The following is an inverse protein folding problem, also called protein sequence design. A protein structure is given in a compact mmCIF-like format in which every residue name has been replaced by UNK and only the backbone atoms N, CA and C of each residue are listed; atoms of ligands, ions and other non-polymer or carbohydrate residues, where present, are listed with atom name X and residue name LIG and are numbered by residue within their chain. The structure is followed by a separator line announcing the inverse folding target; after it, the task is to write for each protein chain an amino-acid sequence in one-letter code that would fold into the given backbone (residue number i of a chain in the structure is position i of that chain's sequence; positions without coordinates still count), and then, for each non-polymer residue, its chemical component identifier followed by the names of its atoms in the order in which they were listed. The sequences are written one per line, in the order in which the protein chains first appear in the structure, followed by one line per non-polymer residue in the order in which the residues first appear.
data_IF_516388724588
#
_entry.id   IF_516388724588
#
_cell.length_a   1.000
_cell.length_b   1.000
_cell.length_c   1.000
_cell.angle_alpha   90.00
_cell.angle_beta   90.00
_cell.angle_gamma   90.00
#
_symmetry.space_group_name_H-M   'P 1'
#
loop_
_entity.id
_entity.type
_entity.pdbx_description
1 polymer ?
#
# COMPACT_ATOMS: atom_id res chain seq x y z
N UNK A 1 -24.98 -8.53 -56.42
CA UNK A 1 -25.12 -7.51 -55.46
C UNK A 1 -25.44 -7.98 -54.03
N UNK A 2 -25.53 -7.21 -52.72
CA UNK A 2 -25.69 -7.46 -51.33
C UNK A 2 -25.47 -9.12 -50.89
N UNK A 3 -24.31 -8.53 -50.15
CA UNK A 3 -23.99 -7.97 -48.48
C UNK A 3 -24.59 -9.03 -47.80
N UNK A 4 -23.49 -9.97 -47.06
CA UNK A 4 -22.55 -9.56 -45.45
C UNK A 4 -23.34 -9.12 -44.84
N UNK A 5 -23.36 -10.24 -43.42
CA UNK A 5 -23.60 -9.85 -42.46
C UNK A 5 -22.66 -11.13 -41.45
N UNK A 6 -21.69 -10.94 -41.34
CA UNK A 6 -20.58 -11.15 -39.98
C UNK A 6 -21.20 -11.15 -38.69
N UNK A 7 -21.51 -11.92 -38.02
CA UNK A 7 -21.92 -11.23 -36.78
C UNK A 7 -20.21 -11.83 -35.65
N UNK A 8 -20.25 -10.53 -35.52
CA UNK A 8 -18.40 -10.59 -34.02
C UNK A 8 -19.33 -10.52 -33.07
N UNK A 9 -18.95 -11.74 -32.48
CA UNK A 9 -19.39 -11.57 -30.92
C UNK A 9 -18.59 -11.20 -30.12
N UNK A 10 -18.57 -9.86 -29.87
CA UNK A 10 -17.69 -9.06 -28.20
C UNK A 10 -18.16 -9.90 -27.14
N UNK A 11 -17.01 -10.78 -27.36
CA UNK A 11 -16.95 -11.18 -25.82
C UNK A 11 -16.41 -10.23 -24.89
N UNK A 12 -17.27 -9.44 -23.92
CA UNK A 12 -16.67 -8.58 -22.86
C UNK A 12 -16.76 -9.47 -21.39
N UNK A 13 -15.36 -9.72 -21.47
CA UNK A 13 -14.51 -9.85 -20.38
C UNK A 13 -14.97 -9.17 -19.47
N UNK A 14 -15.90 -9.39 -18.23
CA UNK A 14 -15.80 -8.37 -17.24
C UNK A 14 -14.84 -9.23 -16.12
N UNK A 15 -14.14 -8.50 -16.15
CA UNK A 15 -13.24 -8.55 -15.01
C UNK A 15 -13.34 -8.02 -13.85
N UNK A 16 -13.62 -8.49 -12.71
CA UNK A 16 -14.40 -8.41 -11.47
C UNK A 16 -12.69 -7.38 -10.73
N UNK A 17 -13.17 -5.60 -11.08
CA UNK A 17 -11.92 -5.28 -10.01
C UNK A 17 -11.66 -5.39 -8.67
N UNK A 18 -11.72 -6.75 -8.31
CA UNK A 18 -11.39 -7.06 -6.45
C UNK A 18 -10.36 -6.00 -6.40
N UNK A 19 -10.89 -5.85 -5.08
CA UNK A 19 -9.76 -4.77 -4.37
C UNK A 19 -8.22 -5.30 -4.16
N UNK A 20 -8.17 -6.94 -4.44
CA UNK A 20 -7.21 -7.80 -4.29
C UNK A 20 -6.10 -7.27 -5.44
N UNK A 21 -6.02 -6.82 -6.40
CA UNK A 21 -5.16 -6.06 -6.80
C UNK A 21 -4.11 -5.21 -7.04
N UNK A 22 -4.17 -4.76 -5.74
CA UNK A 22 -3.17 -3.29 -5.50
C UNK A 22 -1.85 -4.36 -4.76
N UNK A 23 -2.29 -5.31 -4.07
CA UNK A 23 -1.32 -6.20 -3.33
C UNK A 23 -0.30 -7.55 -4.43
N UNK A 24 -0.10 -6.68 -5.10
CA UNK A 24 0.73 -7.38 -6.43
C UNK A 24 2.50 -7.21 -5.90
N UNK A 25 2.26 -6.25 -4.98
CA UNK A 25 3.85 -6.70 -4.59
C UNK A 25 3.78 -6.91 -3.11
N UNK A 26 4.38 -7.82 -2.36
CA UNK A 26 4.55 -7.90 -1.09
C UNK A 26 6.14 -7.63 -0.64
N UNK A 27 6.05 -6.55 0.35
CA UNK A 27 7.09 -6.43 0.87
C UNK A 27 8.04 -7.66 1.44
N UNK A 28 9.59 -7.87 1.27
CA UNK A 28 10.39 -8.46 2.09
C UNK A 28 10.34 -10.07 0.51
N UNK A 29 9.52 -10.18 -0.31
CA UNK A 29 9.30 -11.11 -0.99
C UNK A 29 9.45 -10.53 -2.31
N UNK A 30 8.66 -9.44 -3.08
CA UNK A 30 9.00 -9.03 -4.22
C UNK A 30 10.13 -8.03 -4.94
N UNK A 31 10.98 -8.39 -5.56
CA UNK A 31 11.99 -8.47 -6.43
C UNK A 31 11.53 -6.51 -6.92
N UNK A 32 12.28 -5.86 -7.44
CA UNK A 32 12.98 -4.86 -8.36
C UNK A 32 12.58 -5.43 -9.95
N UNK A 33 13.05 -6.64 -10.59
CA UNK A 33 12.61 -7.22 -11.57
C UNK A 33 10.96 -7.46 -11.83
N UNK A 34 10.49 -8.05 -10.76
CA UNK A 34 9.15 -8.05 -10.82
C UNK A 34 8.32 -6.79 -10.87
N UNK A 35 8.43 -6.34 -10.39
CA UNK A 35 7.75 -4.67 -9.80
C UNK A 35 8.07 -4.12 -10.99
N UNK A 36 9.41 -3.82 -12.19
CA UNK A 36 9.53 -3.78 -13.52
C UNK A 36 8.85 -4.37 -14.24
N UNK A 37 8.85 -5.51 -14.83
CA UNK A 37 8.06 -6.59 -15.70
C UNK A 37 6.47 -5.98 -15.15
N UNK A 38 5.88 -5.85 -14.42
CA UNK A 38 4.73 -5.44 -14.30
C UNK A 38 3.92 -4.09 -14.28
N UNK A 39 5.01 -2.68 -13.70
CA UNK A 39 4.51 -1.33 -14.02
C UNK A 39 5.64 -0.84 -15.14
N UNK A 40 5.90 -1.81 -15.45
CA UNK A 40 7.49 -0.68 -16.44
C UNK A 40 8.62 0.21 -15.49
N UNK A 41 8.81 1.30 -16.38
CA UNK A 41 10.00 2.11 -15.74
C UNK A 41 8.78 3.03 -14.82
N UNK A 42 9.85 3.24 -13.68
CA UNK A 42 8.97 4.78 -12.84
C UNK A 42 9.47 5.78 -13.52
N UNK A 43 8.91 6.52 -13.41
CA UNK A 43 8.68 8.37 -13.52
C UNK A 43 9.76 8.72 -13.38
N UNK A 44 10.70 7.79 -11.85
CA UNK A 44 11.62 8.83 -10.95
C UNK A 44 12.22 7.45 -10.57
N UNK A 45 13.65 7.23 -10.89
CA UNK A 45 14.70 6.62 -10.02
C UNK A 45 15.73 7.16 -9.07
N UNK A 46 15.57 7.05 -7.80
CA UNK A 46 16.51 7.98 -6.78
C UNK A 46 17.53 6.72 -6.09
N UNK A 47 18.89 6.43 -5.56
CA UNK A 47 19.51 5.93 -5.03
C UNK A 47 19.88 7.06 -4.03
N UNK A 48 19.50 6.19 -2.83
CA UNK A 48 19.41 6.75 -1.39
C UNK A 48 20.29 5.69 -0.59
N UNK A 49 20.69 6.46 0.89
CA UNK A 49 21.27 5.53 1.66
C UNK A 49 20.47 5.09 2.35
N UNK A 50 20.22 3.94 3.42
CA UNK A 50 18.99 3.71 4.20
C UNK A 50 19.80 2.81 4.98
N UNK A 51 20.34 2.97 6.46
CA UNK A 51 20.88 1.89 7.74
C UNK A 51 22.20 1.79 6.73
N UNK A 52 22.82 2.67 6.07
CA UNK A 52 23.79 2.55 5.72
C UNK A 52 24.21 1.91 4.46
N UNK A 53 23.47 1.45 3.58
CA UNK A 53 23.28 0.27 2.67
C UNK A 53 22.83 1.44 1.25
N UNK A 54 23.00 1.05 0.43
CA UNK A 54 22.47 2.05 -1.24
C UNK A 54 21.23 1.05 -1.77
N UNK A 55 20.57 1.84 -1.75
CA UNK A 55 19.07 1.58 -1.82
C UNK A 55 18.69 1.98 -2.57
N UNK A 56 17.29 1.82 -3.62
CA UNK A 56 16.89 2.79 -4.93
C UNK A 56 14.89 3.08 -4.33
N UNK A 57 14.81 3.90 -4.51
CA UNK A 57 13.54 4.07 -4.44
C UNK A 57 12.88 4.54 -6.15
N UNK A 58 11.43 4.20 -6.25
CA UNK A 58 10.82 4.23 -7.42
C UNK A 58 9.55 4.93 -7.21
N UNK A 59 9.51 5.73 -8.08
CA UNK A 59 8.16 6.55 -8.05
C UNK A 59 7.68 6.62 -9.75
N UNK A 60 5.73 6.27 -9.43
CA UNK A 60 5.10 6.16 -10.41
C UNK A 60 3.93 7.70 -9.95
N UNK A 61 3.92 7.99 -11.30
CA UNK A 61 2.53 8.96 -11.23
C UNK A 61 2.24 9.33 -12.67
N UNK A 62 1.21 10.13 -12.58
CA UNK A 62 0.52 10.50 -13.71
C UNK A 62 0.60 9.09 -14.86
N UNK A 63 0.51 9.03 -15.59
CA UNK A 63 -0.05 8.08 -16.52
C UNK A 63 0.91 6.51 -16.68
N UNK A 64 1.67 6.54 -15.56
CA UNK A 64 2.32 5.65 -15.40
C UNK A 64 1.95 5.10 -13.53
N UNK A 65 1.27 5.88 -12.85
CA UNK A 65 0.87 5.14 -11.73
C UNK A 65 -0.42 4.08 -12.25
N UNK A 66 -0.79 3.62 -10.88
CA UNK A 66 -1.84 2.09 -11.50
C UNK A 66 -2.67 3.02 -11.35
N UNK A 67 -4.61 2.93 -11.66
CA UNK A 67 -5.60 2.99 -12.22
C UNK A 67 -6.10 3.69 -10.64
N UNK A 68 -6.51 4.62 -10.34
CA UNK A 68 -7.39 5.43 -9.11
C UNK A 68 -6.30 5.61 -8.57
N UNK A 69 -4.77 5.17 -8.61
CA UNK A 69 -3.64 6.03 -7.59
C UNK A 69 -3.10 6.93 -8.61
N UNK A 70 -2.84 8.40 -7.58
CA UNK A 70 -2.46 9.17 -7.83
C UNK A 70 -0.80 9.46 -7.87
N UNK A 71 0.04 8.66 -6.91
CA UNK A 71 1.32 8.21 -6.70
C UNK A 71 1.27 6.77 -6.57
N UNK A 72 2.33 5.91 -6.91
CA UNK A 72 3.04 4.84 -6.05
C UNK A 72 4.03 4.78 -6.23
N UNK A 73 5.14 4.31 -4.61
CA UNK A 73 5.95 4.64 -4.27
C UNK A 73 6.55 3.33 -3.92
N UNK A 74 8.17 2.83 -4.72
CA UNK A 74 8.28 1.33 -4.06
C UNK A 74 9.72 1.82 -3.29
N UNK A 75 9.74 1.42 -2.15
CA UNK A 75 11.37 1.66 -1.87
C UNK A 75 11.86 0.09 -1.60
N UNK A 76 13.15 -0.19 -2.24
CA UNK A 76 14.18 -1.18 -2.31
C UNK A 76 15.11 -1.21 -1.27
N UNK A 77 15.48 -2.18 -0.93
CA UNK A 77 16.69 -2.57 0.03
C UNK A 77 16.38 -2.96 1.90
N UNK A 78 16.44 -3.84 1.44
CA UNK A 78 15.94 -4.53 2.60
C UNK A 78 16.82 -5.04 3.63
N UNK A 79 17.20 -5.01 5.07
CA UNK A 79 17.99 -5.48 5.65
C UNK A 79 17.14 -6.61 6.65
N UNK A 80 17.22 -8.05 6.22
CA UNK A 80 17.60 -8.75 7.71
C UNK A 80 18.52 -9.96 8.36
N UNK A 81 18.08 -10.25 9.01
CA UNK A 81 19.02 -11.27 10.26
C UNK A 81 19.82 -11.62 9.14
N UNK A 82 19.64 -12.00 8.14
CA UNK A 82 20.32 -13.06 7.11
C UNK A 82 21.52 -12.20 6.62
N UNK A 83 21.06 -11.00 6.36
CA UNK A 83 21.92 -9.77 5.77
C UNK A 83 21.03 -8.90 4.81
N UNK A 84 22.19 -7.71 4.18
CA UNK A 84 21.29 -6.95 3.27
C UNK A 84 20.34 -7.52 1.84
N UNK A 85 19.55 -7.01 1.29
CA UNK A 85 19.16 -7.52 -0.05
C UNK A 85 18.39 -6.73 -0.40
N UNK A 86 19.29 -6.07 -1.52
CA UNK A 86 19.33 -4.53 -2.29
C UNK A 86 17.70 -4.51 -3.39
N UNK A 87 17.81 -5.79 -3.94
CA UNK A 87 16.83 -5.51 -4.80
C UNK A 87 15.71 -5.69 -4.43
N UNK A 88 15.07 -6.28 -3.07
CA UNK A 88 13.75 -6.63 -1.99
C UNK A 88 13.31 -5.39 -1.85
N UNK A 89 11.94 -5.36 -2.21
CA UNK A 89 10.66 -4.31 -1.94
C UNK A 89 11.15 -4.56 -0.07
N UNK A 90 11.56 -3.41 0.41
CA UNK A 90 11.48 -2.72 2.00
C UNK A 90 9.96 -2.23 2.29
N UNK A 91 9.34 -1.46 1.56
CA UNK A 91 8.37 -0.83 1.89
C UNK A 91 7.59 -0.11 0.75
N UNK A 92 6.39 -0.11 0.40
CA UNK A 92 5.39 -0.07 -1.14
C UNK A 92 3.96 1.20 -0.66
N UNK A 93 3.81 1.82 -1.10
CA UNK A 93 3.40 3.38 -0.27
C UNK A 93 2.09 3.79 -1.61
N UNK A 94 1.49 3.10 -1.77
CA UNK A 94 0.15 3.73 -2.78
C UNK A 94 -0.25 5.61 -1.89
N UNK A 95 -0.66 6.94 -2.58
CA UNK A 95 -1.23 7.54 -2.48
C UNK A 95 -2.64 7.59 -3.54
N UNK A 96 -3.69 7.35 -2.98
CA UNK A 96 -4.90 7.26 -3.73
C UNK A 96 -5.53 8.26 -4.29
N UNK A 97 -5.76 8.85 -5.60
CA UNK A 97 -6.61 9.87 -5.47
C UNK A 97 -8.34 9.70 -4.40
N UNK A 98 -8.84 10.81 -4.38
CA UNK A 98 -9.75 11.36 -3.85
C UNK A 98 -10.95 10.55 -4.13
N UNK A 99 -12.12 9.87 -3.10
CA UNK A 99 -13.00 9.09 -3.01
C UNK A 99 -12.52 7.32 -3.33
N UNK A 100 -11.36 7.06 -4.19
CA UNK A 100 -11.55 6.06 -4.42
C UNK A 100 -11.27 5.10 -3.35
N UNK A 101 -10.85 5.27 -1.72
CA UNK A 101 -10.73 4.52 -1.09
C UNK A 101 -11.43 5.04 0.41
N UNK A 102 -12.70 5.10 1.04
CA UNK A 102 -12.92 5.61 2.16
C UNK A 102 -12.80 3.99 3.07
N UNK A 103 -13.19 5.03 4.44
CA UNK A 103 -12.93 3.99 5.43
C UNK A 103 -13.48 2.31 5.73
N UNK A 104 -14.79 3.19 4.73
CA UNK A 104 -15.71 1.25 4.77
C UNK A 104 -15.17 0.57 3.64
N UNK A 105 -14.08 1.11 2.88
CA UNK A 105 -13.77 -0.20 1.78
C UNK A 105 -13.24 -0.45 2.15
N UNK A 106 -11.71 0.31 3.61
CA UNK A 106 -10.90 -0.25 4.30
C UNK A 106 -11.09 -1.19 4.98
N UNK A 107 -12.10 -1.00 5.88
CA UNK A 107 -12.74 -2.24 6.81
C UNK A 107 -13.24 -3.23 5.98
N UNK A 108 -14.08 -3.34 4.73
CA UNK A 108 -14.60 -4.15 4.05
C UNK A 108 -13.54 -5.05 3.10
N UNK A 109 -12.35 -4.49 2.82
CA UNK A 109 -11.20 -4.80 2.06
C UNK A 109 -10.08 -5.95 3.07
N UNK A 110 -10.00 -5.48 4.47
CA UNK A 110 -9.09 -5.80 5.36
C UNK A 110 -9.46 -6.15 6.90
N UNK A 111 -10.61 -5.86 6.70
CA UNK A 111 -11.18 -6.22 8.29
C UNK A 111 -10.74 -5.47 8.95
N UNK A 112 -11.20 -5.51 10.87
CA UNK A 112 -10.95 -4.50 11.52
C UNK A 112 -9.16 -4.38 11.65
N UNK A 113 -8.82 -3.09 11.98
CA UNK A 113 -7.06 -3.03 12.40
C UNK A 113 -7.49 -3.55 13.55
N UNK A 114 -5.53 -4.13 13.65
CA UNK A 114 -5.49 -4.35 15.45
C UNK A 114 -5.31 -3.09 16.17
N UNK A 115 -4.81 -1.86 15.57
CA UNK A 115 -4.67 -0.61 16.08
C UNK A 115 -5.44 0.47 15.67
N UNK A 116 -5.73 1.53 16.41
CA UNK A 116 -5.89 2.57 16.28
C UNK A 116 -4.77 3.56 16.53
N UNK A 117 -4.19 4.66 15.62
CA UNK A 117 -3.35 5.60 16.09
C UNK A 117 -3.69 6.69 15.51
N UNK A 118 -3.19 7.99 15.86
CA UNK A 118 -2.84 9.12 15.35
C UNK A 118 -1.67 9.55 15.57
N UNK A 119 -1.19 10.36 14.68
CA UNK A 119 0.02 11.06 14.33
C UNK A 119 -0.52 12.87 13.92
N UNK A 120 -0.35 13.69 14.90
CA UNK A 120 -0.57 15.06 14.44
C UNK A 120 -2.22 15.19 14.15
N UNK A 121 -3.26 15.53 13.12
CA UNK A 121 -4.10 15.21 12.52
C UNK A 121 -4.90 14.33 12.00
N UNK A 122 -3.92 12.92 11.87
CA UNK A 122 -4.21 11.78 11.10
C UNK A 122 -4.51 11.01 11.92
N UNK A 123 -5.68 10.21 11.62
CA UNK A 123 -6.16 8.84 11.86
C UNK A 123 -5.58 8.09 11.40
N UNK A 124 -4.97 7.04 11.67
CA UNK A 124 -4.08 5.41 10.85
C UNK A 124 -4.98 4.40 11.26
N UNK A 125 -5.27 3.33 10.72
CA UNK A 125 -5.32 1.71 11.11
C UNK A 125 -4.03 1.14 10.89
N UNK A 126 -3.62 0.48 12.20
CA UNK A 126 -2.73 -0.28 12.08
C UNK A 126 -3.13 -1.68 11.74
N UNK A 127 -2.54 -2.50 10.62
CA UNK A 127 -2.77 -4.15 10.26
C UNK A 127 -1.44 -5.11 11.21
N UNK A 128 -1.32 -5.85 12.08
CA UNK A 128 0.16 -6.28 11.90
C UNK A 128 0.94 -6.94 10.76
N UNK A 129 -0.01 -8.08 10.24
CA UNK A 129 0.19 -8.02 8.50
C UNK A 129 1.26 -6.90 7.95
N UNK A 130 1.34 -5.89 8.67
CA UNK A 130 2.28 -5.05 7.53
C UNK A 130 1.46 -3.90 6.77
N UNK A 131 0.63 -3.49 6.73
CA UNK A 131 -0.19 -2.34 6.67
C UNK A 131 -0.54 -1.78 7.15
N UNK A 132 -0.50 0.09 7.03
CA UNK A 132 -0.57 0.92 7.35
C UNK A 132 -1.78 1.93 6.61
N UNK A 133 -3.09 2.29 7.14
CA UNK A 133 -4.37 2.88 6.31
C UNK A 133 -4.06 4.41 7.04
N UNK A 134 -3.19 5.63 6.67
CA UNK A 134 -3.94 6.82 6.89
C UNK A 134 -4.94 7.32 6.56
N UNK A 135 -5.37 8.29 7.16
CA UNK A 135 -6.92 8.96 6.97
C UNK A 135 -6.73 10.61 6.75
N UNK A 136 -7.42 11.36 5.86
CA UNK A 136 -7.25 12.60 6.13
C UNK A 136 -8.09 13.36 7.64
N UNK A 137 -7.74 14.32 7.52
CA UNK A 137 -8.47 14.91 9.35
C UNK A 137 -10.40 15.11 9.17
N UNK A 138 -10.59 14.20 10.06
CA UNK A 138 -11.74 13.91 10.13
C UNK A 138 -11.87 12.30 9.90
N UNK A 139 -11.30 11.59 8.94
CA UNK A 139 -10.61 10.06 9.35
C UNK A 139 -11.94 9.29 8.24
N UNK A 140 -12.37 9.65 7.29
CA UNK A 140 -13.11 9.03 6.24
C UNK A 140 -12.66 8.76 4.77
N UNK A 141 -11.38 10.09 4.79
CA UNK A 141 -10.73 9.52 3.11
C UNK A 141 -8.93 9.48 3.82
N UNK A 142 -8.83 8.25 2.87
CA UNK A 142 -8.01 7.79 2.50
C UNK A 142 -6.78 8.72 1.86
N UNK A 143 -5.32 8.91 2.58
CA UNK A 143 -4.79 9.50 1.75
C UNK A 143 -3.21 8.55 1.94
N UNK A 144 -3.19 7.77 2.18
CA UNK A 144 -2.09 6.55 1.88
C UNK A 144 -2.33 5.42 2.45
N UNK A 145 -1.64 4.57 2.18
CA UNK A 145 -1.53 3.05 2.17
C UNK A 145 0.05 2.51 1.64
N UNK A 146 0.10 1.98 3.39
CA UNK A 146 1.49 1.78 3.60
C UNK A 146 1.79 0.07 4.04
N UNK A 147 2.59 -0.31 2.87
CA UNK A 147 2.79 -1.74 2.92
C UNK A 147 4.42 -1.89 3.25
N UNK A 148 4.11 -2.88 4.51
CA UNK A 148 5.82 -3.31 5.07
C UNK A 148 5.54 -4.86 4.99
N UNK A 149 6.95 -5.81 5.25
CA UNK A 149 6.77 -7.16 5.84
C UNK A 149 6.25 -6.71 7.22
N UNK A 150 5.33 -8.09 7.40
CA UNK A 150 4.98 -8.26 8.68
C UNK A 150 5.39 -7.73 9.71
N UNK A 151 5.05 -6.43 11.02
CA UNK A 151 5.66 -6.41 11.66
C UNK A 151 4.88 -6.90 13.11
N UNK A 152 5.45 -7.68 13.82
CA UNK A 152 4.99 -7.69 15.36
C UNK A 152 4.54 -6.35 15.91
N UNK A 153 3.46 -6.36 16.38
CA UNK A 153 2.75 -5.39 17.42
C UNK A 153 3.42 -5.47 18.95
N UNK A 154 4.39 -4.79 19.56
CA UNK A 154 4.64 -4.89 20.55
C UNK A 154 3.09 -4.22 21.74
N UNK A 155 2.66 -5.19 22.55
CA UNK A 155 1.59 -5.27 23.49
C UNK A 155 0.67 -3.72 23.89
N UNK A 156 -0.46 -3.70 23.54
CA UNK A 156 -1.10 -2.65 23.59
C UNK A 156 -0.72 -2.43 25.36
N UNK A 157 -0.16 -0.66 25.12
CA UNK A 157 -0.02 -0.04 26.55
C UNK A 157 -1.29 0.09 27.34
N UNK A 158 -1.26 -0.80 28.28
CA UNK A 158 -2.93 -0.74 29.36
C UNK A 158 -2.40 0.89 29.92
N UNK A 159 -3.46 1.72 29.86
CA UNK A 159 -3.86 2.92 30.25
C UNK A 159 -4.18 2.60 31.64
N UNK A 160 -3.16 3.67 32.57
CA UNK A 160 -3.00 3.76 33.58
C UNK A 160 -4.21 3.89 34.32
N UNK A 161 -4.54 3.29 35.41
CA UNK A 161 -6.05 3.00 36.21
C UNK A 161 -6.33 4.36 36.45
N UNK A 162 -7.39 5.08 36.91
CA UNK A 162 -7.86 6.49 36.88
C UNK A 162 -7.49 6.21 38.39
N UNK A 163 -6.99 7.12 39.14
CA UNK A 163 -6.72 7.27 40.51
C UNK A 163 -7.64 7.06 41.69
N UNK A 164 -7.48 6.21 42.37
CA UNK A 164 -8.27 5.94 43.80
C UNK A 164 -8.92 7.10 44.26
N UNK A 165 -10.38 7.74 43.80
CA UNK A 165 -10.47 8.55 45.10
C UNK A 165 -10.35 7.96 46.22
N UNK A 166 -9.42 8.31 47.35
CA UNK A 166 -9.87 8.66 48.74
C UNK A 166 -10.93 9.06 49.12
N UNK A 167 -11.82 8.44 50.40
CA UNK A 167 -12.97 9.53 50.52
C UNK A 167 -12.36 9.94 51.74
#
# INVERSE_FOLDING_TARGET
MRSRAALILLLLLVVPAAAAEWGQINPGETIQAVVRARYGAPVKETTQKIEGYDSEQWVYEGARAPAGIAKMIVDFGLLTPAGYRKDVVRTFRLEPKRDIFNRKLVLDGWGLPDRLGKEGNLEFFLYAGGLLVYFEGGGEQVIALIFTPPQPLPPAETAPAPPSRQR
#
